data_IF_098143866876
#
_entry.id   IF_098143866876
#
_cell.length_a   1.000
_cell.length_b   1.000
_cell.length_c   1.000
_cell.angle_alpha   90.00
_cell.angle_beta   90.00
_cell.angle_gamma   90.00
#
_symmetry.space_group_name_H-M   'P 1'
#
loop_
_entity.id
_entity.type
_entity.pdbx_description
1 polymer ?
#
# COMPACT_ATOMS: atom_id res chain seq x y z
N UNK A 1 -1.37 9.59 11.70
CA UNK A 1 -1.81 8.54 12.02
C UNK A 1 -1.15 8.25 12.85
N UNK A 2 -1.03 8.56 14.06
CA UNK A 2 0.26 8.32 15.45
C UNK A 2 -0.13 6.76 16.14
N UNK A 3 -1.70 5.98 16.02
CA UNK A 3 -1.54 4.75 16.15
C UNK A 3 -1.44 3.64 15.70
N UNK A 4 -1.32 3.93 14.36
CA UNK A 4 -0.31 2.82 13.99
C UNK A 4 1.06 2.70 13.70
N UNK A 5 1.53 4.12 13.68
CA UNK A 5 3.25 3.97 14.00
C UNK A 5 3.48 3.25 15.32
N UNK A 6 2.25 4.12 16.13
CA UNK A 6 3.02 3.07 17.73
C UNK A 6 2.77 1.52 17.25
N UNK A 7 2.28 1.24 17.00
CA UNK A 7 1.70 -0.32 16.75
C UNK A 7 3.07 -0.85 16.01
N UNK A 8 3.11 -0.29 15.07
CA UNK A 8 4.32 -0.91 14.48
C UNK A 8 5.69 -1.03 14.84
N UNK A 9 5.63 0.28 15.78
CA UNK A 9 6.97 0.94 16.49
C UNK A 9 6.84 -1.17 17.64
N UNK A 10 5.85 -1.22 18.31
CA UNK A 10 6.07 -2.25 19.08
C UNK A 10 5.68 -3.45 18.52
N UNK A 11 6.16 -3.79 17.54
CA UNK A 11 6.28 -5.19 17.48
C UNK A 11 8.10 -5.54 16.86
N UNK A 12 8.45 -4.26 16.39
CA UNK A 12 9.88 -4.64 15.51
C UNK A 12 10.98 -4.12 16.53
N UNK A 13 11.90 -3.95 16.77
CA UNK A 13 12.88 -3.43 17.16
C UNK A 13 14.18 -3.44 16.37
N UNK A 14 14.05 -3.07 15.05
CA UNK A 14 14.83 -2.85 13.91
C UNK A 14 14.83 -1.20 12.98
N UNK A 15 12.94 -0.74 13.03
CA UNK A 15 12.78 0.34 12.67
C UNK A 15 12.04 0.99 13.63
N UNK A 16 12.64 2.38 13.58
CA UNK A 16 11.97 3.42 14.12
C UNK A 16 10.85 3.83 13.30
N UNK A 17 9.61 4.24 13.19
CA UNK A 17 8.59 4.88 12.40
C UNK A 17 8.32 5.93 13.62
N UNK A 18 8.64 7.65 12.61
CA UNK A 18 7.57 8.69 13.14
C UNK A 18 7.19 9.67 12.03
N UNK A 19 6.63 10.46 12.30
CA UNK A 19 5.66 11.52 11.64
C UNK A 19 6.50 12.39 11.70
N UNK A 20 6.70 12.67 10.38
CA UNK A 20 7.13 13.96 10.19
C UNK A 20 6.58 15.56 8.77
N UNK A 21 6.40 16.49 9.48
CA UNK A 21 5.70 17.48 8.25
C UNK A 21 6.91 18.12 7.70
N UNK A 22 7.10 18.20 6.53
CA UNK A 22 8.06 18.86 5.72
C UNK A 22 7.43 19.77 4.73
N UNK A 23 8.13 20.88 3.93
CA UNK A 23 7.38 21.23 3.40
C UNK A 23 8.00 20.67 1.84
N UNK A 24 7.23 20.49 0.95
CA UNK A 24 6.97 19.84 -0.37
C UNK A 24 6.78 21.00 -1.45
N UNK A 25 7.74 20.81 -2.41
CA UNK A 25 7.86 21.87 -3.97
C UNK A 25 6.50 21.88 -4.20
N UNK A 26 5.43 23.36 -4.66
CA UNK A 26 4.68 22.86 -5.70
C UNK A 26 4.56 23.06 -6.67
N UNK A 27 3.35 21.93 -7.61
CA UNK A 27 3.36 21.97 -8.45
C UNK A 27 4.30 20.55 -8.97
N UNK A 28 3.99 19.53 -7.71
CA UNK A 28 4.65 17.87 -7.73
C UNK A 28 3.89 17.41 -8.10
N UNK A 29 1.92 17.60 -8.39
CA UNK A 29 1.05 16.85 -8.54
C UNK A 29 0.89 17.78 -9.89
N UNK A 30 1.14 16.84 -11.00
CA UNK A 30 1.17 17.31 -12.68
C UNK A 30 -0.27 16.98 -13.32
N UNK A 31 -0.98 17.89 -14.19
CA UNK A 31 -2.38 17.90 -14.71
C UNK A 31 -1.90 16.52 -15.88
N UNK A 32 -2.85 16.02 -15.77
CA UNK A 32 -3.07 14.75 -17.13
C UNK A 32 -2.08 15.13 -18.74
N UNK A 33 -2.71 16.92 -18.74
CA UNK A 33 -1.45 17.01 -19.84
C UNK A 33 -0.13 17.02 -20.47
N UNK A 34 0.48 17.63 -18.38
CA UNK A 34 1.61 17.66 -17.91
C UNK A 34 2.58 16.06 -17.70
N UNK A 35 1.49 15.20 -17.40
CA UNK A 35 1.97 13.75 -16.95
C UNK A 35 1.65 13.02 -18.61
N UNK A 36 1.50 13.12 -19.32
CA UNK A 36 0.93 13.08 -20.95
C UNK A 36 2.57 13.44 -21.70
N UNK A 37 2.58 14.76 -21.64
CA UNK A 37 4.00 15.30 -22.14
C UNK A 37 4.94 14.72 -21.71
N UNK A 38 5.19 14.36 -20.56
CA UNK A 38 6.13 13.68 -19.75
C UNK A 38 6.89 12.34 -19.80
N UNK A 39 5.32 11.65 -20.25
CA UNK A 39 5.53 10.14 -20.61
C UNK A 39 6.39 10.15 -21.93
N UNK A 40 5.90 10.86 -23.25
CA UNK A 40 6.18 10.91 -24.40
C UNK A 40 7.56 11.11 -24.52
N UNK A 41 8.27 12.06 -23.63
CA UNK A 41 9.52 12.42 -23.64
C UNK A 41 10.44 10.96 -23.03
N UNK A 42 9.47 10.15 -21.81
CA UNK A 42 10.49 9.35 -21.65
C UNK A 42 10.75 8.26 -22.27
N UNK A 43 9.69 7.77 -23.18
CA UNK A 43 9.03 6.69 -23.81
C UNK A 43 9.58 7.02 -24.85
N UNK A 44 10.58 8.07 -25.49
CA UNK A 44 10.88 8.76 -26.84
C UNK A 44 9.95 8.18 -28.07
N UNK A 45 8.49 8.03 -27.57
CA UNK A 45 7.64 8.71 -28.64
C UNK A 45 6.26 9.19 -28.21
N UNK A 46 5.42 8.86 -29.17
CA UNK A 46 4.02 9.54 -28.80
C UNK A 46 3.22 7.98 -27.67
N UNK A 47 2.36 8.50 -27.36
CA UNK A 47 1.46 8.03 -26.42
C UNK A 47 0.51 7.04 -27.42
N UNK A 48 -0.07 5.87 -27.61
CA UNK A 48 -1.71 5.35 -28.31
C UNK A 48 -2.74 5.86 -27.56
N UNK A 49 -3.85 6.07 -28.52
CA UNK A 49 -5.06 6.46 -27.59
C UNK A 49 -5.81 5.50 -26.92
N UNK A 50 -4.93 4.37 -26.69
CA UNK A 50 -5.33 3.63 -25.16
C UNK A 50 -4.39 3.96 -24.20
N UNK A 51 -3.79 4.42 -24.25
CA UNK A 51 -2.44 4.85 -22.74
C UNK A 51 -2.84 6.24 -22.69
N UNK A 52 -3.41 7.06 -23.83
CA UNK A 52 -3.77 8.33 -23.55
C UNK A 52 -5.00 8.59 -22.07
N UNK A 53 -5.91 7.08 -22.70
CA UNK A 53 -7.30 7.42 -21.95
C UNK A 53 -6.77 6.87 -20.42
N UNK A 54 -6.08 6.15 -20.16
CA UNK A 54 -5.44 6.02 -18.57
C UNK A 54 -4.35 7.09 -17.87
N UNK A 55 -4.14 8.17 -18.62
CA UNK A 55 -3.47 9.27 -18.41
C UNK A 55 -4.20 10.18 -17.08
N UNK A 56 -3.62 10.84 -16.06
CA UNK A 56 -4.85 11.44 -15.12
C UNK A 56 -3.43 12.04 -14.10
N UNK A 57 -4.08 13.27 -13.73
CA UNK A 57 -3.52 13.94 -12.91
C UNK A 57 -2.66 12.91 -11.72
N UNK A 58 -1.46 13.31 -12.10
CA UNK A 58 -0.45 12.47 -10.80
C UNK A 58 0.59 13.12 -10.51
N UNK A 59 1.28 12.40 -9.16
CA UNK A 59 2.75 12.85 -8.86
C UNK A 59 3.76 11.79 -9.91
N UNK A 60 4.76 12.58 -10.77
CA UNK A 60 5.75 11.73 -12.11
C UNK A 60 6.44 11.60 -10.67
N UNK A 61 6.98 10.49 -10.68
CA UNK A 61 7.85 9.93 -9.48
C UNK A 61 9.28 10.30 -9.90
N UNK A 62 9.84 9.87 -11.01
CA UNK A 62 11.33 10.85 -11.69
C UNK A 62 11.46 12.13 -11.05
N UNK A 63 10.53 12.96 -10.99
CA UNK A 63 10.66 14.47 -10.62
C UNK A 63 10.06 14.57 -9.31
N UNK A 64 9.57 13.25 -8.27
CA UNK A 64 10.18 13.09 -6.83
C UNK A 64 11.39 13.24 -6.15
N UNK A 65 11.98 12.06 -6.54
CA UNK A 65 12.75 11.50 -5.78
C UNK A 65 14.21 12.70 -5.88
N UNK A 66 14.70 13.44 -6.71
CA UNK A 66 15.68 14.16 -6.30
C UNK A 66 15.21 15.49 -5.25
N UNK A 67 13.91 15.91 -5.21
CA UNK A 67 13.74 16.48 -3.74
C UNK A 67 13.11 15.80 -2.79
N UNK A 68 12.76 14.71 -2.50
CA UNK A 68 12.37 14.11 -2.08
C UNK A 68 14.15 13.18 -0.87
N UNK A 69 15.12 13.05 -1.44
CA UNK A 69 16.34 12.84 -0.99
C UNK A 69 16.98 13.80 -0.28
N UNK A 70 16.77 15.35 -1.04
CA UNK A 70 17.37 16.42 -0.07
C UNK A 70 16.63 16.08 1.28
N UNK A 71 15.26 16.19 1.21
CA UNK A 71 14.74 16.21 2.46
C UNK A 71 15.05 15.23 3.40
N UNK A 72 15.28 13.82 2.88
CA UNK A 72 15.73 12.73 3.84
C UNK A 72 17.13 13.24 4.25
N UNK A 73 17.99 13.50 3.77
CA UNK A 73 19.23 13.96 4.44
C UNK A 73 19.00 14.88 5.23
N UNK A 74 18.79 15.91 5.08
CA UNK A 74 18.35 17.45 5.81
C UNK A 74 17.41 16.99 7.23
N UNK A 75 16.86 15.91 6.82
CA UNK A 75 15.81 15.14 8.34
C UNK A 75 16.95 14.18 9.06
N UNK A 76 18.01 13.77 8.43
CA UNK A 76 18.91 12.73 9.00
C UNK A 76 18.24 11.45 8.96
N UNK A 77 17.44 10.81 8.42
CA UNK A 77 16.66 9.58 8.57
C UNK A 77 16.72 8.99 7.52
N UNK A 78 17.16 7.44 8.27
CA UNK A 78 17.78 6.24 7.33
C UNK A 78 17.10 6.22 5.66
N UNK A 79 15.32 5.95 6.09
CA UNK A 79 14.46 6.05 5.18
C UNK A 79 13.60 7.23 4.75
N UNK A 80 12.76 7.51 4.25
CA UNK A 80 11.82 8.15 4.31
C UNK A 80 10.81 7.70 3.00
N UNK A 81 8.96 7.94 3.63
CA UNK A 81 8.17 7.30 3.02
C UNK A 81 7.55 8.48 2.93
N UNK A 82 7.09 9.10 1.61
CA UNK A 82 6.21 10.17 1.60
C UNK A 82 5.11 9.92 1.19
N UNK A 83 3.62 10.10 1.55
CA UNK A 83 2.18 10.17 1.26
C UNK A 83 2.09 10.89 0.65
N UNK A 84 1.07 10.74 -0.54
CA UNK A 84 0.26 11.98 -1.39
C UNK A 84 -1.35 11.51 -1.87
N UNK A 85 -1.68 12.41 -1.68
CA UNK A 85 -3.39 12.38 -1.57
C UNK A 85 -3.42 11.62 -3.52
N UNK A 86 -2.48 12.26 -4.23
CA UNK A 86 -2.95 11.74 -5.71
C UNK A 86 -2.24 10.46 -6.25
N UNK A 87 -2.79 9.91 -7.73
CA UNK A 87 -1.84 9.03 -7.94
C UNK A 87 -0.23 9.05 -8.71
N UNK A 88 0.55 7.79 -8.67
CA UNK A 88 1.78 7.77 -9.11
C UNK A 88 2.26 7.74 -10.38
N UNK A 89 2.36 8.21 -10.91
CA UNK A 89 2.87 7.72 -12.21
C UNK A 89 4.66 7.70 -12.50
N UNK A 90 4.92 6.70 -13.27
CA UNK A 90 6.06 6.34 -14.27
C UNK A 90 6.67 5.56 -14.81
N UNK A 91 7.92 5.02 -15.03
CA UNK A 91 8.21 4.38 -15.90
C UNK A 91 8.19 2.62 -15.27
N UNK A 92 7.59 1.93 -16.39
CA UNK A 92 8.10 0.75 -16.01
C UNK A 92 8.58 -0.15 -17.38
N UNK A 93 9.66 -1.16 -17.08
CA UNK A 93 10.29 -1.81 -17.82
C UNK A 93 9.14 -3.30 -17.59
N UNK A 94 8.46 -3.69 -19.11
CA UNK A 94 7.28 -5.07 -18.75
C UNK A 94 8.06 -5.54 -20.07
N UNK A 95 6.67 -6.83 -20.38
CA UNK A 95 7.27 -7.52 -21.12
C UNK A 95 6.82 -7.23 -23.00
N UNK A 96 6.09 -5.95 -22.83
CA UNK A 96 6.42 -5.26 -23.98
C UNK A 96 7.65 -4.39 -24.25
N UNK A 97 8.43 -3.91 -23.33
CA UNK A 97 9.39 -3.13 -23.21
C UNK A 97 8.73 -1.91 -22.07
N UNK A 98 9.55 -0.58 -22.35
CA UNK A 98 9.51 0.53 -21.58
C UNK A 98 7.76 1.17 -21.87
N UNK A 99 7.01 0.75 -21.08
CA UNK A 99 5.64 1.39 -20.38
C UNK A 99 5.61 2.49 -19.44
N UNK A 100 4.51 3.08 -19.41
CA UNK A 100 4.03 4.43 -18.10
C UNK A 100 3.07 4.24 -17.58
N UNK A 101 2.94 4.12 -16.68
CA UNK A 101 1.42 4.06 -16.04
C UNK A 101 1.33 5.09 -15.02
N UNK A 102 0.19 5.35 -14.81
CA UNK A 102 -0.30 6.52 -13.65
C UNK A 102 -1.07 5.99 -12.54
N UNK A 103 -0.94 4.90 -12.06
CA UNK A 103 -1.74 4.49 -10.69
C UNK A 103 -0.82 3.21 -10.31
N UNK A 104 0.36 3.64 -9.29
CA UNK A 104 1.03 3.09 -8.50
C UNK A 104 0.28 3.25 -7.55
N UNK A 105 0.65 2.19 -6.50
CA UNK A 105 0.15 2.48 -4.87
C UNK A 105 1.41 3.02 -4.34
N UNK A 106 2.61 2.51 -4.89
CA UNK A 106 3.84 2.99 -4.53
C UNK A 106 4.87 2.76 -5.54
N UNK A 107 5.93 3.63 -5.83
CA UNK A 107 7.12 3.94 -5.92
C UNK A 107 8.34 4.30 -5.38
N UNK A 108 9.90 3.72 -5.33
CA UNK A 108 10.82 3.86 -4.50
C UNK A 108 12.25 4.27 -5.26
N UNK A 109 12.83 5.12 -4.68
CA UNK A 109 14.14 5.06 -5.33
C UNK A 109 15.18 5.10 -4.22
N UNK A 110 15.83 4.08 -3.75
CA UNK A 110 17.00 3.64 -3.05
C UNK A 110 16.15 3.63 -1.24
N UNK A 111 16.31 4.70 -0.57
CA UNK A 111 16.28 4.82 0.52
C UNK A 111 14.51 6.12 0.65
N UNK A 112 14.27 6.65 -0.61
CA UNK A 112 13.13 7.08 -0.44
C UNK A 112 12.30 6.10 -1.40
N UNK A 113 10.59 5.96 -0.68
CA UNK A 113 9.25 5.42 -1.04
C UNK A 113 8.13 7.16 -1.29
N UNK A 114 7.48 6.86 -2.28
CA UNK A 114 6.85 7.45 -2.53
C UNK A 114 5.24 6.96 -2.87
N UNK A 115 3.98 7.22 -1.43
CA UNK A 115 3.44 6.30 -1.52
C UNK A 115 1.91 6.84 -1.74
N UNK A 116 0.86 6.52 -2.69
CA UNK A 116 -0.24 7.53 -2.91
C UNK A 116 -1.09 6.14 -1.67
N UNK A 117 -2.18 7.47 -1.53
CA UNK A 117 -3.74 7.33 -0.74
C UNK A 117 -5.23 7.14 -1.39
N UNK A 118 -4.60 7.85 -2.83
CA UNK A 118 -5.52 7.70 -3.75
C UNK A 118 -6.58 6.71 -3.72
N UNK A 119 -7.70 6.43 -3.17
CA UNK A 119 -9.13 5.42 -3.32
C UNK A 119 -8.72 4.72 -2.19
N UNK A 120 -7.62 4.29 -1.64
CA UNK A 120 -7.18 3.68 0.01
C UNK A 120 -8.39 3.37 0.63
N UNK A 121 -9.22 4.81 0.82
CA UNK A 121 -10.44 5.08 1.68
C UNK A 121 -11.51 4.28 1.80
N UNK A 122 -11.81 4.18 -0.01
CA UNK A 122 -12.48 2.81 -0.50
C UNK A 122 -12.65 1.82 -0.20
N UNK A 123 -11.02 1.48 -0.43
CA UNK A 123 -10.47 -0.08 -0.79
C UNK A 123 -10.43 -0.57 0.74
N UNK A 124 -10.16 0.32 2.46
CA UNK A 124 -10.20 -0.11 3.45
C UNK A 124 -11.64 -0.70 3.59
N UNK A 125 -12.62 0.60 3.27
CA UNK A 125 -13.99 0.52 3.48
C UNK A 125 -14.53 -0.96 3.41
N UNK A 126 -14.33 -1.04 1.96
CA UNK A 126 -14.66 -2.68 1.37
C UNK A 126 -13.72 -3.91 2.20
N UNK A 127 -12.34 -3.46 2.15
CA UNK A 127 -12.03 -4.39 3.31
C UNK A 127 -12.32 -4.59 4.61
N UNK A 128 -13.30 -4.35 5.17
CA UNK A 128 -13.74 -3.76 6.52
C UNK A 128 -12.93 -3.05 7.66
N UNK A 129 -11.21 -2.94 6.70
CA UNK A 129 -10.50 -1.97 7.74
C UNK A 129 -10.05 -0.59 7.73
N UNK A 130 -9.05 -0.28 8.89
CA UNK A 130 -9.15 1.40 9.47
C UNK A 130 -8.73 2.13 8.12
N UNK A 131 -8.37 2.91 7.70
CA UNK A 131 -7.54 3.84 6.31
C UNK A 131 -6.28 3.83 6.74
N UNK A 132 -6.04 4.03 8.00
CA UNK A 132 -4.54 4.23 8.46
C UNK A 132 -4.15 2.83 8.40
N UNK A 133 -4.53 1.81 8.35
CA UNK A 133 -4.30 0.60 7.80
C UNK A 133 -3.69 0.23 6.74
N UNK A 134 -4.55 0.74 5.74
CA UNK A 134 -4.28 0.60 4.26
C UNK A 134 -3.30 1.34 3.82
N UNK A 135 -3.23 2.62 4.74
CA UNK A 135 -1.90 3.74 3.88
C UNK A 135 -0.64 2.65 4.73
N UNK A 136 -0.94 1.93 5.92
CA UNK A 136 0.41 1.93 6.40
C UNK A 136 0.94 0.33 5.39
N UNK A 137 -0.21 -0.50 5.34
CA UNK A 137 0.08 -1.70 4.56
C UNK A 137 0.89 -1.13 3.11
N UNK A 138 0.73 -0.31 2.68
CA UNK A 138 1.17 0.09 0.94
C UNK A 138 2.81 0.79 1.75
N UNK A 139 2.97 1.71 2.69
CA UNK A 139 4.11 1.78 3.25
C UNK A 139 5.08 1.54 3.62
N UNK A 140 4.52 0.17 4.00
CA UNK A 140 5.40 -1.21 4.85
C UNK A 140 5.80 -2.03 3.27
N UNK A 141 4.79 -2.15 2.90
CA UNK A 141 5.39 -2.72 1.19
C UNK A 141 6.60 -1.99 0.54
N UNK A 142 6.35 -0.92 0.26
CA UNK A 142 7.41 0.02 -0.50
C UNK A 142 8.33 0.35 0.60
N UNK A 143 8.27 0.56 1.68
CA UNK A 143 9.82 0.48 2.56
C UNK A 143 10.70 -0.97 2.57
N UNK A 144 10.17 -2.14 2.81
CA UNK A 144 10.26 -3.47 2.28
C UNK A 144 11.07 -3.57 1.26
N UNK A 145 10.65 -2.88 -0.07
CA UNK A 145 10.56 -3.29 -1.38
C UNK A 145 12.14 -2.22 -1.56
N UNK A 146 12.15 -1.02 -0.97
CA UNK A 146 13.53 0.06 -0.59
C UNK A 146 14.32 -0.60 -0.04
N UNK A 147 14.44 -1.59 1.12
CA UNK A 147 15.29 -2.04 1.80
C UNK A 147 15.85 -3.26 0.94
N UNK A 148 15.31 -4.00 0.31
CA UNK A 148 15.65 -5.19 -0.09
C UNK A 148 15.57 -5.09 -1.76
N UNK A 149 16.21 -5.11 -2.54
CA UNK A 149 16.36 -4.58 -3.83
C UNK A 149 16.23 -6.07 -4.64
N UNK A 150 16.45 -6.97 -4.08
CA UNK A 150 15.88 -8.32 -4.98
C UNK A 150 14.09 -8.65 -4.63
N UNK A 151 13.66 -7.83 -3.95
CA UNK A 151 12.08 -7.90 -3.97
C UNK A 151 11.46 -7.58 -5.05
N UNK A 152 10.96 -8.88 -6.18
CA UNK A 152 10.37 -7.95 -7.09
C UNK A 152 8.92 -7.53 -6.79
N UNK A 153 8.44 -6.90 -7.62
CA UNK A 153 6.46 -6.65 -7.28
C UNK A 153 6.04 -7.97 -8.40
N UNK A 154 5.18 -8.80 -7.89
CA UNK A 154 4.54 -9.68 -8.38
C UNK A 154 3.20 -9.70 -9.05
N UNK A 155 2.82 -10.14 -10.26
CA UNK A 155 1.44 -9.45 -11.09
C UNK A 155 0.53 -10.27 -10.15
N UNK A 156 0.69 -11.36 -8.53
CA UNK A 156 -0.19 -12.35 -7.49
C UNK A 156 -0.84 -10.52 -7.09
N UNK A 157 -2.38 -11.54 -6.77
CA UNK A 157 -2.91 -10.51 -6.20
C UNK A 157 -3.53 -11.59 -5.48
N UNK A 158 -2.99 -12.24 -3.88
CA UNK A 158 -2.82 -13.69 -3.23
C UNK A 158 -2.91 -12.64 -2.07
N UNK A 159 -2.87 -11.00 -1.78
CA UNK A 159 -2.67 -10.66 -0.75
C UNK A 159 -1.26 -10.39 -0.16
N UNK A 160 -0.45 -10.18 -0.82
CA UNK A 160 1.42 -10.09 -0.71
C UNK A 160 1.08 -8.39 -0.56
N UNK A 161 2.27 -8.15 0.13
CA UNK A 161 2.54 -6.59 0.50
C UNK A 161 3.40 -5.94 -1.36
N UNK A 162 3.99 -7.29 -1.61
CA UNK A 162 4.41 -6.95 -3.01
C UNK A 162 3.80 -7.35 -4.07
N UNK A 163 2.09 -7.24 -4.27
CA UNK A 163 1.60 -7.06 -4.82
C UNK A 163 1.50 -6.11 -5.88
N UNK A 164 1.37 -6.26 -7.46
CA UNK A 164 1.08 -5.53 -8.39
C UNK A 164 0.44 -4.64 -8.19
N UNK A 165 -0.97 -5.46 -7.89
CA UNK A 165 -2.44 -4.91 -8.05
C UNK A 165 -2.51 -3.71 -9.64
N UNK A 166 -2.72 -4.56 -10.36
CA UNK A 166 -2.89 -3.91 -11.76
C UNK A 166 -3.99 -3.28 -12.04
N UNK A 167 -5.24 -3.97 -11.35
CA UNK A 167 -6.57 -3.64 -10.60
C UNK A 167 -5.94 -3.48 -9.89
N UNK A 168 -6.51 -1.69 -9.32
CA UNK A 168 -6.54 -1.26 -7.65
C UNK A 168 -7.39 -1.61 -7.26
N UNK A 169 -8.49 -2.46 -7.44
CA UNK A 169 -9.32 -2.98 -6.49
C UNK A 169 -8.51 -4.53 -5.68
N UNK A 170 -8.04 -4.88 -6.18
CA UNK A 170 -7.41 -6.25 -5.42
C UNK A 170 -6.75 -5.76 -4.64
N UNK A 171 -6.13 -4.64 -4.26
CA UNK A 171 -5.36 -4.52 -3.06
C UNK A 171 -6.67 -5.33 -1.68
N UNK A 172 -7.33 -4.73 -1.99
CA UNK A 172 -8.57 -5.11 -0.88
C UNK A 172 -8.51 -6.63 -0.27
N UNK A 173 -7.83 -7.94 -1.57
CA UNK A 173 -7.61 -9.18 -0.48
C UNK A 173 -6.44 -9.05 0.03
N UNK A 174 -5.46 -8.06 0.04
CA UNK A 174 -3.80 -7.64 0.57
C UNK A 174 -4.50 -7.25 2.18
N UNK A 175 -5.41 -5.88 2.23
CA UNK A 175 -5.97 -5.75 3.62
C UNK A 175 -6.65 -6.27 4.14
N UNK A 176 -7.55 -6.77 3.89
CA UNK A 176 -8.20 -8.52 4.17
C UNK A 176 -7.30 -8.95 5.30
N UNK A 177 -6.04 -9.64 4.36
CA UNK A 177 -5.25 -10.98 4.74
C UNK A 177 -3.94 -10.35 4.74
N UNK A 178 -3.37 -9.77 4.94
CA UNK A 178 -2.21 -9.16 4.94
C UNK A 178 -0.88 -10.11 5.39
N UNK A 179 -0.16 -10.30 4.16
CA UNK A 179 0.80 -11.41 4.15
C UNK A 179 2.12 -10.96 3.26
N UNK A 180 3.63 -11.55 3.35
CA UNK A 180 4.43 -12.12 2.41
C UNK A 180 4.40 -13.34 2.32
N UNK A 181 4.66 -13.74 0.80
CA UNK A 181 4.67 -14.59 0.08
C UNK A 181 5.86 -15.18 0.61
N UNK A 182 6.03 -16.54 0.45
CA UNK A 182 7.25 -17.48 0.68
C UNK A 182 8.58 -17.03 -0.24
N UNK A 183 7.84 -17.04 -1.83
CA UNK A 183 9.12 -16.32 -2.48
C UNK A 183 10.04 -14.90 -2.17
N UNK A 184 8.95 -13.91 -1.78
CA UNK A 184 9.40 -12.58 -1.39
C UNK A 184 10.02 -12.67 -0.09
N UNK A 185 9.54 -13.92 0.49
CA UNK A 185 10.13 -13.67 1.95
C UNK A 185 11.68 -13.95 1.50
N UNK A 186 12.02 -14.90 0.59
CA UNK A 186 13.16 -15.22 0.35
C UNK A 186 14.06 -14.24 0.13
N UNK A 187 13.88 -13.74 -0.89
CA UNK A 187 14.26 -12.57 -1.45
C UNK A 187 14.61 -11.36 -0.61
N UNK A 188 13.96 -11.13 0.53
CA UNK A 188 14.02 -10.26 2.04
C UNK A 188 15.41 -10.78 2.37
N UNK A 189 16.26 -9.85 2.68
CA UNK A 189 17.56 -9.87 3.42
C UNK A 189 17.08 -10.31 4.52
N UNK A 190 18.16 -11.79 5.03
CA UNK A 190 17.79 -12.73 6.56
C UNK A 190 17.79 -11.65 7.29
N UNK A 191 18.36 -10.53 8.06
CA UNK A 191 18.41 -9.45 8.98
C UNK A 191 17.36 -8.83 9.44
N UNK A 192 16.89 -9.09 7.90
CA UNK A 192 15.49 -7.99 7.61
C UNK A 192 14.08 -8.74 8.00
N UNK A 193 14.19 -10.52 7.36
CA UNK A 193 12.90 -11.38 7.57
C UNK A 193 11.80 -11.39 8.89
N UNK A 194 12.35 -11.63 9.89
CA UNK A 194 12.10 -11.08 11.30
C UNK A 194 10.79 -9.75 11.55
N UNK A 195 11.94 -8.33 11.34
CA UNK A 195 11.04 -7.43 10.95
C UNK A 195 10.01 -7.56 10.29
N UNK A 196 10.44 -7.90 8.93
CA UNK A 196 9.14 -7.52 7.64
C UNK A 196 7.65 -8.79 8.54
N UNK A 197 7.98 -10.04 8.67
CA UNK A 197 7.36 -10.83 9.41
C UNK A 197 6.37 -9.76 10.75
N UNK A 198 7.09 -9.32 11.41
CA UNK A 198 6.58 -8.72 12.71
C UNK A 198 5.35 -7.51 11.55
N UNK A 199 6.21 -6.96 11.11
CA UNK A 199 5.43 -6.13 10.90
C UNK A 199 4.00 -5.74 10.03
N UNK A 200 4.13 -7.24 9.12
CA UNK A 200 2.83 -7.79 8.81
C UNK A 200 2.00 -8.54 9.53
N UNK A 201 2.32 -9.26 11.00
CA UNK A 201 1.71 -9.25 11.74
C UNK A 201 0.91 -8.39 12.43
N UNK A 202 1.47 -6.96 12.93
CA UNK A 202 1.22 -5.39 13.43
C UNK A 202 -0.15 -5.37 12.72
N UNK A 203 0.29 -5.18 10.93
CA UNK A 203 -0.89 -4.65 10.20
C UNK A 203 -2.11 -6.02 10.43
N UNK A 204 -1.84 -6.88 10.39
CA UNK A 204 -2.55 -7.99 10.55
C UNK A 204 -4.05 -7.80 11.35
N UNK A 205 -3.33 -7.47 12.57
CA UNK A 205 -3.64 -7.53 13.99
C UNK A 205 -4.19 -6.03 14.09
N UNK A 206 -3.78 -4.94 14.07
CA UNK A 206 -4.18 -3.65 14.21
C UNK A 206 -5.67 -2.94 14.16
N UNK A 207 -6.09 -2.86 15.65
CA UNK A 207 -6.93 -2.06 15.71
C UNK A 207 -7.01 -0.69 16.01
N UNK A 208 -7.98 0.01 15.15
CA UNK A 208 -8.03 1.73 15.79
C UNK A 208 -8.81 1.40 17.51
N UNK A 209 -7.91 2.74 18.22
CA UNK A 209 -8.11 3.19 19.34
C UNK A 209 -10.06 3.21 19.79
N UNK A 210 -10.65 2.77 20.70
CA UNK A 210 -12.03 2.93 20.61
C UNK A 210 -13.17 2.24 20.07
N UNK A 211 -12.39 1.19 18.81
CA UNK A 211 -13.10 -0.23 18.40
C UNK A 211 -13.40 -1.12 19.76
N UNK A 212 -14.90 -0.80 19.85
CA UNK A 212 -15.16 -1.88 21.18
C UNK A 212 -14.99 -3.14 19.57
N UNK A 213 -14.61 -4.03 20.87
CA UNK A 213 -15.07 -5.59 20.27
C UNK A 213 -16.70 -5.59 19.82
N UNK A 214 -16.49 -5.86 18.60
CA UNK A 214 -18.22 -6.62 18.32
C UNK A 214 -18.68 -7.47 19.34
N UNK A 215 -19.70 -7.01 19.53
CA UNK A 215 -20.35 -8.25 20.78
C UNK A 215 -20.69 -9.56 20.24
N UNK A 216 -20.28 -10.45 21.08
CA UNK A 216 -20.70 -11.91 20.12
C UNK A 216 -21.96 -11.82 19.82
N UNK A 217 -22.16 -12.07 18.95
CA UNK A 217 -23.93 -12.84 18.14
C UNK A 217 -24.36 -13.55 19.39
N UNK A 218 -25.12 -13.00 20.11
CA UNK A 218 -25.93 -14.14 20.63
C UNK A 218 -26.75 -14.86 19.84
N UNK A 219 -26.20 -15.72 19.60
CA UNK A 219 -27.15 -17.15 18.53
C UNK A 219 -28.69 -16.94 19.60
N UNK A 220 -29.47 -16.72 18.24
CA UNK A 220 -30.84 -16.86 18.59
C UNK A 220 -31.02 -18.46 19.04
N UNK A 221 -31.19 -18.51 20.46
CA UNK A 221 -31.52 -20.01 20.87
C UNK A 221 -33.00 -20.26 20.49
N UNK A 222 -33.34 -21.19 18.96
CA UNK A 222 -34.53 -21.53 18.40
C UNK A 222 -35.17 -22.32 19.25
N UNK A 223 -36.30 -21.77 20.38
CA UNK A 223 -37.15 -22.38 21.27
C UNK A 223 -38.42 -22.97 20.89
N UNK A 224 -38.37 -24.13 19.94
CA UNK A 224 -39.90 -24.37 19.38
C UNK A 224 -39.96 -26.06 19.17
N UNK A 225 -39.60 -26.74 20.90
CA UNK A 225 -39.94 -27.95 20.70
C UNK A 225 -41.68 -27.86 20.52
N UNK A 226 -42.33 -28.68 19.38
CA UNK A 226 -43.21 -29.00 19.81
C UNK A 226 -43.62 -30.31 20.14
N UNK A 227 -44.03 -30.91 21.05
CA UNK A 227 -44.58 -31.47 21.45
C UNK A 227 -45.63 -32.37 20.90
N UNK A 228 -45.74 -33.85 20.91
CA UNK A 228 -46.47 -34.63 20.38
C UNK A 228 -48.43 -34.81 20.94
N UNK A 229 -48.78 -34.58 20.18
CA UNK A 229 -50.52 -34.88 20.69
C UNK A 229 -50.23 -36.72 20.91
N UNK A 230 -50.88 -36.90 21.70
CA UNK A 230 -51.37 -38.61 22.68
C UNK A 230 -52.85 -38.29 21.51
N UNK A 231 -53.13 -39.02 20.41
CA UNK A 231 -54.39 -40.36 20.32
C UNK A 231 -54.75 -40.86 21.25
N UNK A 232 -56.15 -40.94 21.62
CA UNK A 232 -56.55 -42.16 21.91
C UNK A 232 -57.68 -41.81 21.98
N UNK A 233 -58.43 -43.27 21.32
CA UNK A 233 -59.70 -43.79 21.20
C UNK A 233 -60.81 -43.42 21.81
#
# INVERSE_FOLDING_TARGET
MPHIIEHLNRAQSALTFFEVQAAIPSGLVQSAERVAFRANKLLRRKLKPAELKEIRDAVVDIDFFPNAHKVRKTLGVDYLIALTGAAIAGEIEDKAGHTFHTDFFFSYDKHVCLVSTEGLREYARVAKRPFEMAAAYVAVGGLLAAMNHKVDIHDRSAGCLFDYNYDRSKIVVGLKKPLIEVCCLKDIKEENRETAQSLVHALATYKPPGTRPAKPHRAKKSSREKKPREQVL
#
